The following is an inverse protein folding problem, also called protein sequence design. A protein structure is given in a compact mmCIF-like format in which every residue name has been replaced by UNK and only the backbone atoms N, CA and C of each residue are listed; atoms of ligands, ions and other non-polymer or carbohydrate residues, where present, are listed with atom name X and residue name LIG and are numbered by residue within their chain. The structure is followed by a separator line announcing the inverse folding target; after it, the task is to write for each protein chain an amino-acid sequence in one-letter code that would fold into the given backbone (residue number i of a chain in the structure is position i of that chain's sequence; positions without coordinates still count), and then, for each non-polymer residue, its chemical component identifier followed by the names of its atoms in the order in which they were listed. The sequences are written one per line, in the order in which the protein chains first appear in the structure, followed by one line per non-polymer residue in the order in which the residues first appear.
data_IF_427673824698
#
_entry.id   IF_427673824698
#
_cell.length_a   1.000
_cell.length_b   1.000
_cell.length_c   1.000
_cell.angle_alpha   90.00
_cell.angle_beta   90.00
_cell.angle_gamma   90.00
#
_symmetry.space_group_name_H-M   'P 1'
#
loop_
_entity.id
_entity.type
_entity.pdbx_description
1 polymer ?
#
# COMPACT_ATOMS: atom_id res chain seq x y z
N UNK A 1 43.46 -4.55 -34.79
CA UNK A 1 42.22 -4.98 -34.07
C UNK A 1 41.43 -4.06 -32.87
N UNK A 2 40.55 -3.43 -33.31
CA UNK A 2 39.69 -2.94 -32.22
C UNK A 2 38.61 -3.49 -32.24
N UNK A 3 38.36 -3.85 -30.51
CA UNK A 3 37.59 -4.71 -29.67
C UNK A 3 36.29 -3.98 -29.64
N UNK A 4 35.17 -3.62 -30.70
CA UNK A 4 34.28 -2.94 -30.07
C UNK A 4 33.25 -4.25 -29.50
N UNK A 5 33.20 -3.37 -27.99
CA UNK A 5 32.63 -4.04 -26.98
C UNK A 5 31.23 -3.35 -26.54
N UNK A 6 29.91 -4.08 -27.60
CA UNK A 6 28.87 -3.55 -27.89
C UNK A 6 28.29 -3.80 -26.30
N UNK A 7 28.10 -3.43 -25.43
CA UNK A 7 27.17 -3.59 -24.24
C UNK A 7 25.50 -3.13 -24.75
N UNK A 8 25.25 -4.12 -25.18
CA UNK A 8 23.53 -4.08 -25.47
C UNK A 8 23.09 -3.92 -24.37
N UNK A 9 22.02 -2.85 -23.84
CA UNK A 9 21.45 -2.80 -22.44
C UNK A 9 20.58 -4.29 -22.73
N UNK A 10 20.50 -4.82 -21.64
CA UNK A 10 19.62 -5.79 -21.12
C UNK A 10 17.97 -5.73 -21.64
N UNK A 11 17.65 -6.38 -22.54
CA UNK A 11 15.99 -6.15 -22.82
C UNK A 11 15.09 -5.80 -21.66
N UNK A 12 14.84 -4.83 -21.00
CA UNK A 12 13.85 -5.03 -20.36
C UNK A 12 13.08 -6.53 -20.17
N UNK A 13 12.71 -6.75 -19.06
CA UNK A 13 11.88 -7.95 -18.56
C UNK A 13 10.56 -7.34 -18.38
N UNK A 14 9.93 -8.25 -19.93
CA UNK A 14 8.38 -7.43 -19.96
C UNK A 14 7.33 -7.74 -18.81
N UNK A 15 6.75 -6.56 -18.17
CA UNK A 15 5.93 -6.72 -17.24
C UNK A 15 5.27 -7.78 -17.04
N UNK A 16 4.77 -8.27 -16.00
CA UNK A 16 4.22 -9.23 -15.54
C UNK A 16 2.99 -9.27 -16.33
N UNK A 17 2.24 -10.23 -17.25
CA UNK A 17 1.22 -9.90 -17.38
C UNK A 17 -0.19 -10.19 -16.84
N UNK A 18 -1.25 -9.32 -16.62
CA UNK A 18 -2.32 -9.97 -15.83
C UNK A 18 -3.20 -10.55 -16.64
N UNK A 19 -3.10 -12.56 -16.22
CA UNK A 19 -4.41 -13.57 -16.66
C UNK A 19 -5.50 -13.17 -16.27
N UNK A 20 -6.88 -13.66 -17.01
CA UNK A 20 -8.13 -13.70 -16.35
C UNK A 20 -8.38 -14.69 -14.92
N UNK A 21 -8.52 -14.03 -13.96
CA UNK A 21 -8.68 -14.85 -12.76
C UNK A 21 -7.84 -14.55 -12.00
N UNK A 22 -6.59 -13.45 -12.10
CA UNK A 22 -6.02 -13.00 -11.29
C UNK A 22 -5.88 -12.74 -10.01
N UNK A 23 -5.59 -13.16 -8.77
CA UNK A 23 -5.69 -12.24 -7.51
C UNK A 23 -5.16 -10.90 -7.53
N UNK A 24 -6.29 -10.12 -7.58
CA UNK A 24 -5.32 -8.52 -7.19
C UNK A 24 -4.87 -8.54 -5.43
N UNK A 25 -3.62 -8.16 -5.75
CA UNK A 25 -2.49 -7.96 -4.33
C UNK A 25 -2.39 -6.77 -3.75
N UNK A 26 -2.68 -5.81 -3.21
CA UNK A 26 -2.75 -4.81 -2.87
C UNK A 26 -1.49 -4.80 -1.47
N UNK A 27 -0.04 -4.35 -1.83
CA UNK A 27 0.96 -4.41 -0.66
C UNK A 27 0.66 -2.95 -0.41
N UNK A 28 0.00 -3.15 0.68
CA UNK A 28 -0.07 -1.64 1.40
C UNK A 28 0.72 -1.07 1.96
N UNK A 29 1.91 0.16 1.58
CA UNK A 29 2.69 1.02 2.28
C UNK A 29 2.29 2.55 2.74
N UNK A 30 2.84 2.45 4.14
CA UNK A 30 1.99 3.46 5.06
C UNK A 30 2.26 4.56 4.46
N UNK A 31 0.71 5.80 4.63
CA UNK A 31 1.20 6.97 3.86
C UNK A 31 1.16 7.38 2.57
N UNK A 32 0.89 6.41 2.01
CA UNK A 32 1.01 6.53 0.56
C UNK A 32 -0.67 6.16 -0.34
N UNK A 33 -1.20 6.89 0.71
CA UNK A 33 -2.46 7.34 -0.28
C UNK A 33 -3.57 5.72 -0.22
N UNK A 34 -3.25 4.77 0.73
CA UNK A 34 -3.61 3.20 0.81
C UNK A 34 -5.55 3.26 1.58
N UNK A 35 -5.47 4.35 2.00
CA UNK A 35 -6.36 4.56 3.07
C UNK A 35 -7.93 4.35 2.08
N UNK A 36 -7.31 5.72 1.05
CA UNK A 36 -8.31 5.85 -0.46
C UNK A 36 -8.88 4.56 -1.26
N UNK A 37 -7.38 3.72 -1.54
CA UNK A 37 -7.59 2.67 -2.53
C UNK A 37 -8.37 1.67 -1.55
N UNK A 38 -7.88 0.98 -0.64
CA UNK A 38 -8.79 0.52 0.69
C UNK A 38 -9.98 0.12 -0.03
N UNK A 39 -10.77 1.76 0.38
CA UNK A 39 -12.13 1.86 0.31
C UNK A 39 -12.70 2.02 -0.61
N UNK A 40 -12.20 2.35 -2.05
CA UNK A 40 -12.08 1.90 -3.34
C UNK A 40 -12.33 0.26 -3.45
N UNK A 41 -11.51 -0.50 -3.28
CA UNK A 41 -11.45 -1.89 -3.18
C UNK A 41 -12.76 -2.49 -2.50
N UNK A 42 -12.63 -2.32 -1.20
CA UNK A 42 -14.22 -2.68 -0.26
C UNK A 42 -15.32 -2.20 -1.31
N UNK A 43 -15.38 -1.11 -2.48
CA UNK A 43 -16.80 -0.72 -2.64
C UNK A 43 -16.69 -1.67 -3.75
N UNK A 44 -15.46 -1.44 -4.65
CA UNK A 44 -15.56 -2.30 -5.86
C UNK A 44 -16.41 -3.87 -5.76
N UNK A 45 -14.83 -4.43 -5.08
CA UNK A 45 -15.32 -6.26 -5.18
C UNK A 45 -16.18 -6.75 -3.98
N UNK A 46 -16.32 -5.42 -2.74
CA UNK A 46 -17.11 -5.55 -1.86
C UNK A 46 -16.92 -7.09 -1.02
N UNK A 47 -17.87 -8.51 -1.21
CA UNK A 47 -17.43 -10.11 -1.14
C UNK A 47 -16.29 -10.56 -1.05
N UNK A 48 -15.57 -10.27 -2.40
CA UNK A 48 -15.01 -10.55 -2.99
C UNK A 48 -13.62 -10.29 -2.82
N UNK A 49 -13.31 -8.98 -1.89
CA UNK A 49 -12.31 -8.62 -1.23
C UNK A 49 -11.83 -8.68 0.30
N UNK A 50 -10.50 -8.91 0.66
CA UNK A 50 -10.46 -9.18 2.07
C UNK A 50 -9.11 -8.17 2.42
N UNK A 51 -9.45 -7.75 3.59
CA UNK A 51 -8.47 -6.80 3.93
C UNK A 51 -7.70 -7.48 5.14
N UNK A 52 -6.31 -8.27 5.10
CA UNK A 52 -6.45 -9.18 5.50
C UNK A 52 -5.41 -9.19 6.72
N UNK A 53 -5.58 -10.36 6.86
CA UNK A 53 -5.14 -10.40 8.89
C UNK A 53 -4.34 -12.14 8.53
N UNK A 54 -3.26 -12.00 9.02
CA UNK A 54 -2.42 -12.98 8.46
C UNK A 54 -2.37 -13.70 10.17
N UNK A 55 -2.29 -15.31 10.20
CA UNK A 55 -2.79 -16.34 11.06
C UNK A 55 -1.30 -15.94 11.57
N UNK A 56 -0.32 -15.94 11.45
CA UNK A 56 1.04 -15.52 12.15
C UNK A 56 1.20 -14.17 12.97
N UNK A 57 0.62 -14.03 13.79
CA UNK A 57 0.92 -12.98 14.63
C UNK A 57 2.75 -12.24 15.05
N UNK A 58 3.83 -13.45 14.38
CA UNK A 58 5.07 -13.03 14.62
C UNK A 58 5.52 -12.22 14.19
N UNK A 59 5.79 -12.88 12.59
CA UNK A 59 6.13 -12.34 11.32
C UNK A 59 5.29 -11.55 10.73
N UNK A 60 3.61 -11.37 11.23
CA UNK A 60 3.10 -10.40 10.53
C UNK A 60 2.78 -10.60 9.31
N UNK A 61 3.19 -11.27 8.30
CA UNK A 61 2.87 -11.96 6.90
C UNK A 61 2.33 -12.37 6.06
N UNK A 62 1.61 -12.10 5.38
CA UNK A 62 0.37 -12.66 4.82
C UNK A 62 0.85 -13.75 4.00
N UNK A 63 0.78 -14.90 4.35
CA UNK A 63 1.17 -16.50 3.69
C UNK A 63 0.38 -16.74 2.65
N UNK A 64 0.66 -17.96 2.37
CA UNK A 64 -0.02 -18.95 1.08
C UNK A 64 -1.33 -19.69 2.30
N UNK A 65 -0.96 -20.04 3.14
CA UNK A 65 -1.64 -20.86 4.12
C UNK A 65 -3.07 -19.88 4.54
N UNK A 66 -2.82 -18.68 5.14
CA UNK A 66 -3.63 -17.94 5.21
C UNK A 66 -4.40 -17.41 3.42
N UNK A 67 -3.91 -17.48 2.91
CA UNK A 67 -4.42 -17.32 1.62
C UNK A 67 -5.73 -18.64 1.08
N UNK A 68 -4.72 -19.83 1.21
CA UNK A 68 -6.08 -20.58 1.39
C UNK A 68 -7.23 -20.83 1.98
N UNK A 69 -7.17 -20.19 3.50
CA UNK A 69 -8.05 -20.61 4.67
C UNK A 69 -9.03 -19.39 4.04
N UNK A 70 -8.42 -18.06 3.20
CA UNK A 70 -9.07 -16.71 3.05
C UNK A 70 -10.08 -17.49 2.25
N UNK A 71 -9.58 -18.20 0.92
CA UNK A 71 -10.33 -19.01 -0.38
C UNK A 71 -11.34 -19.88 0.03
N UNK A 72 -11.20 -20.55 0.99
CA UNK A 72 -12.25 -21.80 1.73
C UNK A 72 -13.25 -20.70 1.96
N UNK A 73 -12.91 -19.63 2.84
CA UNK A 73 -14.52 -18.65 3.28
C UNK A 73 -14.87 -17.81 1.89
N UNK A 74 -14.48 -17.91 0.83
CA UNK A 74 -14.25 -16.96 -0.41
C UNK A 74 -14.05 -17.19 -1.45
N UNK A 75 -14.01 -18.42 -2.35
CA UNK A 75 -14.27 -18.59 -3.22
C UNK A 75 -13.60 -18.07 -4.68
N UNK A 76 -14.73 -17.33 -4.45
CA UNK A 76 -14.55 -15.76 -5.75
C UNK A 76 -13.43 -14.93 -5.02
N UNK A 77 -13.01 -14.85 -4.39
CA UNK A 77 -11.91 -13.86 -4.35
C UNK A 77 -10.97 -13.17 -4.85
N UNK A 78 -11.30 -11.75 -5.02
CA UNK A 78 -10.50 -11.18 -6.68
C UNK A 78 -9.81 -10.22 -6.35
N UNK A 79 -9.44 -9.69 -4.64
CA UNK A 79 -8.69 -8.96 -4.28
C UNK A 79 -8.13 -9.23 -3.00
N UNK A 80 -7.23 -8.57 -2.50
CA UNK A 80 -6.60 -8.74 -1.20
C UNK A 80 -5.71 -7.44 -0.76
N UNK A 81 -6.00 -6.86 0.40
CA UNK A 81 -5.01 -5.47 0.84
C UNK A 81 -4.21 -5.83 1.96
N UNK A 82 -3.31 -4.87 2.64
CA UNK A 82 -3.14 -4.77 3.62
C UNK A 82 -1.24 -5.06 3.92
N UNK A 83 -1.37 -4.16 5.33
CA UNK A 83 0.08 -3.99 5.74
C UNK A 83 1.44 -5.82 5.47
N UNK A 84 0.50 -6.91 5.94
CA UNK A 84 0.98 -8.46 6.01
C UNK A 84 1.50 -8.33 4.40
N UNK A 85 0.63 -8.07 3.31
CA UNK A 85 0.84 -8.23 1.92
C UNK A 85 2.17 -7.96 1.81
N UNK A 86 3.05 -8.87 1.11
CA UNK A 86 4.25 -8.31 1.19
C UNK A 86 5.12 -9.47 -0.15
N UNK A 87 5.63 -8.87 -0.85
CA UNK A 87 6.47 -9.57 -2.04
C UNK A 87 7.22 -10.83 -1.42
N UNK A 88 7.78 -10.77 -0.27
CA UNK A 88 9.11 -11.37 -0.05
C UNK A 88 8.34 -12.26 0.75
N UNK A 89 6.74 -12.87 0.56
CA UNK A 89 5.91 -13.71 1.37
C UNK A 89 5.96 -15.07 0.20
N UNK A 90 5.41 -16.14 0.86
CA UNK A 90 5.54 -17.49 -0.16
C UNK A 90 3.99 -17.14 -0.41
N UNK A 91 3.65 -16.48 -1.01
CA UNK A 91 1.85 -16.53 -1.82
C UNK A 91 2.03 -16.74 -2.72
N UNK A 92 3.20 -16.60 -4.11
CA UNK A 92 3.18 -16.64 -5.12
C UNK A 92 3.63 -18.51 -5.09
N UNK A 93 3.94 -19.36 -3.84
CA UNK A 93 4.70 -20.56 -4.17
C UNK A 93 4.37 -21.73 -4.76
N UNK A 94 2.66 -21.51 -5.19
CA UNK A 94 2.85 -22.83 -5.94
C UNK A 94 1.23 -22.56 -6.91
N UNK A 95 1.93 -21.17 -7.92
CA UNK A 95 0.94 -21.47 -9.39
C UNK A 95 -0.05 -20.63 -8.54
N UNK A 96 0.03 -19.81 -7.81
CA UNK A 96 -1.32 -18.73 -7.89
C UNK A 96 -0.71 -17.49 -9.00
N UNK A 97 -1.80 -17.39 -9.45
CA UNK A 97 -1.41 -16.40 -10.57
C UNK A 97 -2.22 -14.87 -9.65
N UNK A 98 -0.70 -14.19 -9.32
CA UNK A 98 -0.97 -13.03 -7.76
C UNK A 98 -0.42 -11.75 -9.30
N UNK A 99 -1.67 -10.60 -9.64
CA UNK A 99 -1.27 -9.31 -9.69
C UNK A 99 -0.88 -9.03 -8.71
N UNK A 100 0.50 -8.35 -8.05
CA UNK A 100 0.86 -7.43 -7.12
C UNK A 100 0.68 -6.30 -7.67
N UNK A 101 0.12 -4.75 -6.77
CA UNK A 101 0.42 -3.60 -6.70
C UNK A 101 0.84 -3.00 -6.07
N UNK A 102 1.14 -1.47 -6.02
CA UNK A 102 1.64 -0.54 -4.61
C UNK A 102 1.44 0.61 -5.56
N UNK A 103 1.18 1.42 -4.37
CA UNK A 103 1.77 3.16 -4.59
C UNK A 103 2.54 3.73 -3.89
N UNK A 104 3.70 4.33 -4.17
CA UNK A 104 4.53 4.98 -3.44
C UNK A 104 4.57 6.37 -3.22
N UNK A 105 5.05 7.31 -2.56
CA UNK A 105 4.77 8.88 -2.59
C UNK A 105 6.44 9.17 -1.99
N UNK A 106 6.60 10.23 -2.48
CA UNK A 106 7.74 11.47 -1.83
C UNK A 106 8.39 10.72 -1.04
N UNK A 107 9.13 10.05 -0.51
CA UNK A 107 9.90 10.24 0.82
C UNK A 107 9.76 10.76 1.96
N UNK A 108 10.03 12.18 1.22
CA UNK A 108 9.82 12.80 2.62
C UNK A 108 8.59 13.54 3.04
N UNK A 109 7.72 13.79 2.39
CA UNK A 109 6.29 14.25 2.38
C UNK A 109 5.63 12.74 3.10
N UNK A 110 5.79 11.59 2.77
CA UNK A 110 5.76 10.33 3.37
C UNK A 110 6.15 10.15 4.74
N UNK A 111 7.50 10.67 4.45
CA UNK A 111 7.83 10.39 6.07
C UNK A 111 7.48 11.83 7.05
N UNK A 112 7.42 12.44 6.89
CA UNK A 112 6.62 13.89 7.64
C UNK A 112 5.26 13.47 7.85
N UNK A 113 4.33 13.00 7.23
CA UNK A 113 2.97 12.46 7.45
C UNK A 113 2.50 11.63 8.18
N UNK A 114 3.93 10.26 8.25
CA UNK A 114 3.65 8.95 9.57
C UNK A 114 4.28 9.89 11.11
N UNK A 115 5.03 10.82 10.62
CA UNK A 115 5.27 11.20 11.89
C UNK A 115 4.11 12.05 12.74
N UNK A 116 3.44 12.78 12.14
CA UNK A 116 2.01 13.19 12.33
C UNK A 116 1.22 12.80 12.49
N UNK A 117 1.07 11.64 12.13
CA UNK A 117 0.29 10.60 12.34
C UNK A 117 0.48 9.93 13.24
N UNK A 118 2.00 9.54 13.92
CA UNK A 118 2.73 8.74 15.49
C UNK A 118 1.77 9.66 16.31
N UNK A 119 1.98 11.18 15.89
CA UNK A 119 2.13 12.74 17.34
C UNK A 119 0.37 12.64 17.66
N UNK A 120 -0.16 12.73 16.09
CA UNK A 120 -1.61 13.24 16.08
C UNK A 120 -2.79 11.99 16.58
N UNK A 121 -2.49 10.86 15.99
CA UNK A 121 -3.41 9.64 15.99
C UNK A 121 -2.66 8.56 17.47
N UNK A 122 -1.97 8.63 17.20
CA UNK A 122 -1.45 7.57 18.57
C UNK A 122 -1.11 8.36 19.60
N UNK A 123 -0.63 9.77 19.64
CA UNK A 123 -0.27 10.24 20.92
C UNK A 123 1.11 9.94 21.46
N UNK A 124 1.49 9.66 20.36
CA UNK A 124 3.08 9.71 20.96
C UNK A 124 3.85 10.93 20.32
N UNK A 125 4.13 11.36 21.96
CA UNK A 125 5.47 12.48 22.08
C UNK A 125 6.88 12.77 21.99
N UNK A 126 7.44 11.69 20.57
CA UNK A 126 8.96 11.78 20.86
C UNK A 126 8.69 13.02 20.16
N UNK A 127 9.59 14.20 20.85
CA UNK A 127 10.03 15.37 19.82
C UNK A 127 10.95 15.34 18.41
N UNK A 128 10.66 15.88 17.69
CA UNK A 128 11.22 15.33 15.77
C UNK A 128 12.82 15.10 16.10
N UNK A 129 13.57 15.34 16.75
CA UNK A 129 14.63 14.76 16.68
C UNK A 129 14.53 13.07 17.61
N UNK A 130 13.93 12.98 18.70
CA UNK A 130 14.06 11.58 19.01
C UNK A 130 12.93 10.79 17.17
N UNK A 131 12.06 11.12 16.64
CA UNK A 131 11.89 10.33 15.78
C UNK A 131 12.45 10.33 14.47
N UNK A 132 13.44 11.23 14.16
CA UNK A 132 14.98 10.99 13.67
C UNK A 132 15.76 9.63 13.62
N UNK A 133 15.46 9.29 15.08
CA UNK A 133 16.33 8.36 15.87
C UNK A 133 15.67 7.04 15.37
N UNK A 134 14.77 6.76 14.80
CA UNK A 134 14.02 5.24 14.28
C UNK A 134 14.24 5.66 13.34
N UNK A 135 15.27 3.79 13.19
CA UNK A 135 15.87 3.20 12.27
C UNK A 135 14.64 2.75 11.55
N UNK A 136 13.62 2.75 12.26
CA UNK A 136 12.33 1.21 11.68
C UNK A 136 11.47 2.27 10.89
N UNK A 137 11.88 3.43 10.77
CA UNK A 137 10.81 4.18 9.67
C UNK A 137 11.75 4.96 8.51
N UNK A 138 12.68 4.71 8.37
CA UNK A 138 14.21 4.73 7.53
C UNK A 138 13.63 4.15 6.13
N UNK A 139 13.86 4.70 5.40
CA UNK A 139 14.11 4.33 3.90
C UNK A 139 12.79 2.77 4.21
N UNK A 140 11.25 3.46 4.30
CA UNK A 140 10.14 2.44 4.65
C UNK A 140 10.17 2.27 3.39
N UNK A 141 9.71 2.49 2.41
CA UNK A 141 9.15 2.02 0.94
C UNK A 141 10.24 0.68 0.90
N UNK A 142 11.18 1.45 0.70
CA UNK A 142 12.41 0.49 0.60
C UNK A 142 12.50 -1.28 0.91
N UNK A 143 11.90 -0.79 2.38
CA UNK A 143 12.00 -1.91 3.57
C UNK A 143 10.88 -3.00 3.04
N UNK A 144 9.49 -2.16 2.81
CA UNK A 144 8.00 -2.61 2.72
C UNK A 144 8.61 -3.34 1.58
N UNK A 145 9.32 -3.23 0.60
CA UNK A 145 8.86 -3.92 -0.98
C UNK A 145 10.00 -4.90 -0.58
N UNK A 146 11.59 -4.94 0.15
CA UNK A 146 12.13 -5.71 -0.36
C UNK A 146 12.48 -6.63 1.18
N UNK A 147 11.65 -6.22 2.17
CA UNK A 147 11.58 -6.75 3.44
C UNK A 147 13.06 -6.37 4.16
N UNK A 148 13.76 -5.60 3.83
CA UNK A 148 14.78 -4.83 4.20
C UNK A 148 15.18 -3.83 3.46
N UNK A 149 16.51 -2.70 3.87
CA UNK A 149 17.01 -1.29 3.16
C UNK A 149 17.83 -2.01 2.56
N UNK A 150 17.44 -2.63 1.16
CA UNK A 150 18.38 -2.83 0.40
C UNK A 150 17.47 -2.21 -1.30
N UNK A 151 18.09 -1.32 -2.24
CA UNK A 151 17.99 -0.70 -3.03
C UNK A 151 17.53 -1.52 -4.21
N UNK A 152 18.94 -2.40 -4.49
CA UNK A 152 18.95 -3.15 -5.38
C UNK A 152 17.69 -3.98 -5.63
N UNK A 153 17.47 -4.80 -4.42
CA UNK A 153 16.37 -5.96 -4.55
C UNK A 153 14.91 -5.05 -4.78
N UNK A 154 14.58 -3.92 -3.91
CA UNK A 154 13.53 -3.24 -3.97
C UNK A 154 13.34 -2.85 -5.70
N UNK A 155 14.40 -2.38 -6.42
CA UNK A 155 14.66 -1.82 -7.80
C UNK A 155 14.15 -3.48 -8.42
N UNK A 156 14.58 -4.49 -8.56
CA UNK A 156 14.22 -5.63 -9.10
C UNK A 156 12.70 -5.88 -8.71
N UNK A 157 12.20 -6.07 -7.47
CA UNK A 157 11.19 -6.27 -7.18
C UNK A 157 9.61 -5.25 -8.32
N UNK A 158 10.28 -4.03 -8.20
CA UNK A 158 9.19 -2.92 -8.56
C UNK A 158 9.33 -3.28 -9.97
N UNK A 159 10.85 -3.68 -10.68
CA UNK A 159 10.80 -4.18 -11.91
C UNK A 159 9.82 -4.93 -12.41
N UNK A 160 10.11 -6.56 -11.65
CA UNK A 160 9.60 -7.84 -12.09
C UNK A 160 8.75 -8.48 -11.33
N UNK A 161 8.04 -8.05 -10.33
CA UNK A 161 7.02 -8.66 -9.21
C UNK A 161 5.62 -7.63 -9.08
N UNK A 162 5.72 -6.52 -9.18
CA UNK A 162 4.45 -5.77 -9.44
C UNK A 162 4.05 -5.82 -11.10
N UNK A 163 2.77 -5.81 -11.38
CA UNK A 163 2.07 -5.56 -12.80
C UNK A 163 1.87 -3.91 -12.51
N UNK A 164 1.56 -3.35 -11.83
CA UNK A 164 1.96 -1.58 -11.26
C UNK A 164 2.27 -1.31 -10.24
N UNK A 165 3.20 -0.09 -10.25
CA UNK A 165 3.67 1.08 -9.11
C UNK A 165 3.18 2.31 -9.27
N UNK A 166 2.23 2.63 -9.08
CA UNK A 166 2.18 4.44 -9.26
C UNK A 166 2.70 5.40 -7.93
N UNK A 167 2.79 6.30 -8.52
CA UNK A 167 3.33 7.62 -7.15
C UNK A 167 1.63 7.95 -6.96
N UNK A 168 1.68 8.87 -5.55
CA UNK A 168 0.82 9.21 -5.12
C UNK A 168 0.15 10.73 -5.80
N UNK A 169 1.49 11.35 -5.89
CA UNK A 169 1.70 12.78 -6.78
C UNK A 169 0.39 12.42 -8.04
N UNK A 170 0.80 11.09 -8.85
CA UNK A 170 0.22 11.00 -9.85
C UNK A 170 -0.94 9.77 -9.95
N UNK A 171 -1.77 9.92 -8.53
CA UNK A 171 -2.70 8.94 -8.14
C UNK A 171 -3.96 8.90 -9.03
N UNK A 172 -4.06 9.67 -9.86
CA UNK A 172 -5.19 9.13 -10.83
C UNK A 172 -4.96 8.85 -12.03
N UNK A 173 -3.20 8.99 -12.16
CA UNK A 173 -2.85 8.13 -13.58
C UNK A 173 -2.92 6.79 -13.46
N UNK A 174 -2.37 6.65 -12.14
CA UNK A 174 -2.43 4.91 -10.93
C UNK A 174 -3.41 4.60 -10.93
N UNK A 175 -4.74 4.77 -10.98
CA UNK A 175 -6.08 4.46 -10.48
C UNK A 175 -6.19 4.12 -11.87
N UNK A 176 -6.00 4.59 -13.00
CA UNK A 176 -6.82 4.74 -14.14
C UNK A 176 -5.81 3.71 -14.91
N UNK A 177 -4.57 3.36 -14.68
CA UNK A 177 -4.07 2.10 -15.10
C UNK A 177 -4.71 0.73 -14.39
N UNK A 178 -4.51 1.06 -12.83
CA UNK A 178 -4.91 -0.28 -12.01
C UNK A 178 -6.75 -0.86 -12.40
N UNK A 179 -7.35 0.57 -12.84
CA UNK A 179 -8.87 0.26 -13.29
C UNK A 179 -8.84 -1.16 -14.50
N UNK A 180 -7.38 -0.29 -15.57
CA UNK A 180 -7.65 -1.45 -17.09
C UNK A 180 -7.18 -2.76 -15.84
N UNK A 181 -6.26 -2.95 -15.17
CA UNK A 181 -5.95 -4.06 -14.45
C UNK A 181 -6.66 -4.99 -13.59
N UNK A 182 -7.70 -4.11 -13.28
CA UNK A 182 -8.95 -4.80 -12.32
C UNK A 182 -9.87 -5.42 -13.53
N UNK A 183 -9.74 -4.73 -14.42
CA UNK A 183 -10.93 -5.06 -15.48
C UNK A 183 -10.25 -6.48 -16.19
N UNK A 184 -9.03 -6.58 -16.73
CA UNK A 184 -8.60 -7.42 -16.92
C UNK A 184 -8.25 -8.95 -16.06
N UNK A 185 -7.95 -9.07 -14.52
CA UNK A 185 -8.00 -9.20 -13.78
C UNK A 185 -9.56 -10.27 -13.37
N UNK A 186 -10.61 -9.52 -13.35
CA UNK A 186 -11.06 -9.86 -12.90
C UNK A 186 -12.62 -9.57 -13.22
N UNK A 187 -12.44 -9.03 -14.19
CA UNK A 187 -13.72 -8.33 -14.80
C UNK A 187 -14.28 -7.20 -14.34
N UNK A 188 -14.37 -6.83 -13.37
CA UNK A 188 -14.59 -4.93 -12.41
C UNK A 188 -13.96 -4.48 -12.98
N UNK A 189 -14.45 -3.43 -12.67
CA UNK A 189 -14.26 -1.94 -12.79
C UNK A 189 -13.94 -1.19 -11.83
N UNK A 190 -12.81 -0.75 -11.04
CA UNK A 190 -12.66 0.54 -10.04
C UNK A 190 -13.78 1.16 -10.16
N UNK A 191 -14.53 1.22 -8.66
CA UNK A 191 -15.43 2.32 -8.26
C UNK A 191 -14.61 3.78 -8.17
N UNK A 192 -15.05 4.72 -8.58
CA UNK A 192 -14.68 5.85 -7.73
C UNK A 192 -13.83 6.37 -6.59
N UNK A 193 -13.04 6.60 -6.53
CA UNK A 193 -12.47 7.31 -4.81
C UNK A 193 -13.69 8.52 -4.45
N UNK A 194 -14.14 7.77 -3.37
CA UNK A 194 -14.66 9.20 -2.54
C UNK A 194 -13.56 9.80 -2.15
N UNK A 195 -13.01 10.98 -2.46
CA UNK A 195 -12.29 11.74 -1.75
C UNK A 195 -12.41 12.37 0.27
N UNK A 196 -11.76 10.64 0.46
CA UNK A 196 -11.87 10.87 1.96
C UNK A 196 -9.86 11.59 2.17
N UNK A 197 -10.44 12.74 2.03
CA UNK A 197 -9.54 13.83 2.32
C UNK A 197 -9.14 13.04 3.47
N UNK A 198 -7.93 12.91 4.53
CA UNK A 198 -7.73 12.78 5.85
C UNK A 198 -6.95 14.40 6.39
N UNK A 199 -7.88 15.20 6.54
CA UNK A 199 -7.62 16.75 6.60
C UNK A 199 -6.82 16.50 8.17
N UNK A 200 -5.63 17.23 8.22
CA UNK A 200 -4.56 17.17 9.55
C UNK A 200 -5.36 17.57 10.27
N UNK A 201 -5.41 17.06 11.52
CA UNK A 201 -6.39 17.60 12.61
C UNK A 201 -5.27 18.34 12.98
N UNK A 202 -4.84 19.95 12.72
CA UNK A 202 -4.26 20.50 13.24
C UNK A 202 -4.38 20.84 14.86
N UNK A 203 -3.41 20.15 15.54
CA UNK A 203 -3.61 20.56 16.75
C UNK A 203 -2.66 21.47 17.29
N UNK A 204 -3.13 22.32 18.08
CA UNK A 204 -2.07 23.87 18.25
C UNK A 204 -0.27 23.28 18.72
N UNK A 205 0.43 23.93 18.21
CA UNK A 205 2.16 23.83 18.61
C UNK A 205 2.94 22.38 18.15
N UNK A 206 2.41 22.00 16.81
CA UNK A 206 3.55 21.28 16.40
C UNK A 206 3.96 21.91 15.29
N UNK A 207 5.14 21.77 14.97
CA UNK A 207 5.99 22.42 14.00
C UNK A 207 5.28 22.30 12.51
N UNK A 208 5.26 23.10 11.50
CA UNK A 208 4.67 22.58 10.33
C UNK A 208 5.86 21.88 9.34
N UNK A 209 5.56 21.34 8.40
CA UNK A 209 6.38 20.42 7.57
C UNK A 209 7.46 21.46 7.23
N UNK A 210 7.01 22.65 6.47
CA UNK A 210 8.52 23.82 6.30
C UNK A 210 9.52 23.51 7.25
N UNK A 211 9.03 24.00 8.73
CA UNK A 211 9.71 24.10 9.36
C UNK A 211 10.85 22.95 10.31
N UNK A 212 10.47 21.99 10.02
CA UNK A 212 10.97 21.04 10.50
C UNK A 212 11.86 20.82 9.22
N UNK A 213 11.73 20.55 7.69
CA UNK A 213 12.65 20.90 6.74
C UNK A 213 13.97 21.88 6.50
N UNK A 214 13.24 22.91 7.52
CA UNK A 214 14.77 24.22 7.13
C UNK A 214 15.40 23.34 8.75
N UNK A 215 14.48 22.79 9.42
CA UNK A 215 15.47 22.64 10.82
C UNK A 215 16.41 21.46 10.50
N UNK A 216 15.61 19.78 9.94
CA UNK A 216 16.47 19.00 10.07
C UNK A 216 16.26 18.64 8.59
N UNK A 217 15.87 18.87 7.69
CA UNK A 217 16.14 19.10 5.81
C UNK A 217 17.12 17.36 5.76
N UNK A 218 18.61 17.75 5.85
CA UNK A 218 19.58 17.11 5.46
C UNK A 218 19.25 15.51 6.34
N UNK A 219 19.05 15.89 7.55
CA UNK A 219 18.91 14.43 8.08
C UNK A 219 17.86 13.49 7.91
N UNK A 220 16.59 14.06 7.75
CA UNK A 220 15.53 13.81 6.69
C UNK A 220 15.54 12.92 5.58
N UNK A 221 16.60 13.34 4.50
CA UNK A 221 17.06 12.94 3.11
C UNK A 221 17.96 11.78 3.74
N UNK A 222 18.92 11.84 4.73
CA UNK A 222 19.90 10.67 4.97
C UNK A 222 18.97 9.83 5.16
N UNK A 223 17.80 10.02 6.12
CA UNK A 223 17.76 8.78 6.29
C UNK A 223 16.57 8.20 5.48
N UNK A 224 16.19 8.72 4.37
CA UNK A 224 15.31 8.07 3.55
C UNK A 224 16.00 8.17 2.07
N UNK A 225 17.53 8.16 2.17
CA UNK A 225 18.08 8.04 0.74
C UNK A 225 17.96 7.19 -0.21
N UNK A 226 17.04 5.64 0.56
CA UNK A 226 16.96 4.42 -0.51
C UNK A 226 15.75 5.16 -1.29
N UNK A 227 15.21 5.16 -0.61
CA UNK A 227 13.65 5.75 -0.86
C UNK A 227 13.47 6.62 -2.02
N UNK A 228 14.53 7.35 -2.02
CA UNK A 228 14.73 8.70 -2.95
C UNK A 228 15.15 8.01 -3.76
N UNK A 229 16.03 7.05 -3.86
CA UNK A 229 16.58 6.36 -5.08
C UNK A 229 15.60 5.88 -6.27
N UNK A 230 14.82 4.96 -5.31
CA UNK A 230 13.72 3.96 -5.81
C UNK A 230 12.85 5.05 -6.16
N UNK A 231 12.34 5.82 -5.77
CA UNK A 231 11.12 6.75 -5.99
C UNK A 231 11.64 7.42 -7.68
N UNK A 232 13.03 7.92 -7.76
CA UNK A 232 13.61 8.58 -9.12
C UNK A 232 14.01 7.24 -9.97
N UNK A 233 13.96 6.05 -9.66
CA UNK A 233 14.37 5.01 -10.22
C UNK A 233 12.59 4.38 -11.39
N UNK A 234 11.54 4.18 -10.22
CA UNK A 234 10.24 4.67 -10.84
C UNK A 234 10.13 5.88 -11.70
N UNK A 235 10.28 7.26 -11.43
CA UNK A 235 10.05 8.29 -12.44
C UNK A 235 10.73 8.00 -13.79
N UNK A 236 12.01 7.70 -13.76
CA UNK A 236 12.58 7.38 -15.31
C UNK A 236 12.08 5.94 -15.89
N UNK A 237 11.60 5.24 -15.36
CA UNK A 237 10.94 3.92 -15.57
C UNK A 237 9.98 4.32 -16.54
N UNK A 238 8.74 4.97 -15.90
CA UNK A 238 7.15 5.18 -16.22
C UNK A 238 7.59 6.39 -17.16
N UNK A 239 8.56 7.24 -17.12
CA UNK A 239 8.79 8.14 -18.33
C UNK A 239 8.88 7.84 -19.68
N UNK A 240 9.94 6.72 -19.41
CA UNK A 240 10.34 5.56 -20.67
C UNK A 240 8.76 4.77 -21.35
N UNK A 241 8.09 4.12 -20.21
CA UNK A 241 6.77 3.78 -20.80
C UNK A 241 5.58 4.47 -21.32
N UNK A 242 5.84 5.48 -20.73
CA UNK A 242 4.69 6.69 -21.01
C UNK A 242 5.09 7.52 -22.21
N UNK A 243 6.28 7.20 -22.67
CA UNK A 243 6.47 7.89 -23.97
C UNK A 243 6.58 7.21 -25.67
N UNK A 244 6.55 5.60 -24.69
CA UNK A 244 6.79 4.75 -25.71
C UNK A 244 4.96 4.45 -26.58
N UNK A 245 4.03 4.69 -25.31
CA UNK A 245 2.55 4.99 -25.10
C UNK A 245 2.34 5.98 -25.62
N UNK A 246 2.62 6.70 -26.72
CA UNK A 246 1.92 8.16 -27.39
C UNK A 246 0.12 8.05 -26.78
N UNK A 247 0.18 9.24 -26.83
CA UNK A 247 -1.16 9.41 -25.67
C UNK A 247 -2.60 9.49 -26.29
N UNK A 248 -2.96 8.98 -28.04
CA UNK A 248 -4.11 9.03 -28.59
C UNK A 248 -4.91 8.06 -28.37
N UNK A 249 -4.73 7.29 -27.25
CA UNK A 249 -5.70 5.57 -27.22
C UNK A 249 -6.35 6.09 -26.42
N UNK A 250 -6.35 6.86 -25.13
CA UNK A 250 -7.39 6.15 -24.02
C UNK A 250 -8.59 7.31 -24.20
N UNK A 251 -9.59 6.65 -25.30
CA UNK A 251 -10.26 6.94 -25.58
C UNK A 251 -11.82 5.84 -24.38
N UNK A 252 -12.57 6.59 -23.44
CA UNK A 252 -13.08 6.18 -22.72
C UNK A 252 -14.18 5.78 -23.06
N UNK A 253 -13.71 4.17 -23.28
CA UNK A 253 -15.25 3.02 -24.10
C UNK A 253 -15.57 2.60 -22.60
N UNK A 254 -16.49 3.28 -22.06
CA UNK A 254 -17.57 3.00 -20.83
C UNK A 254 -18.30 1.74 -21.54
N UNK A 255 -18.02 0.57 -21.91
CA UNK A 255 -18.66 -0.55 -21.56
C UNK A 255 -18.99 -1.05 -20.30
N UNK A 256 -20.00 -0.90 -19.89
CA UNK A 256 -20.80 -1.62 -18.65
C UNK A 256 -20.37 -3.02 -18.62
N UNK A 257 -19.03 -3.66 -17.72
CA UNK A 257 -19.01 -4.93 -17.15
C UNK A 257 -19.96 -5.12 -16.31
N UNK A 258 -20.90 -6.09 -16.39
CA UNK A 258 -21.96 -6.14 -15.38
C UNK A 258 -21.17 -6.40 -14.01
N UNK A 259 -21.17 -4.98 -13.11
CA UNK A 259 -21.40 -5.29 -11.83
C UNK A 259 -21.83 -6.96 -10.83
N UNK A 260 -20.88 -7.56 -10.66
CA UNK A 260 -21.39 -8.59 -10.41
C UNK A 260 -22.82 -8.85 -8.72
N UNK A 261 -22.62 -7.31 -8.38
CA UNK A 261 -23.70 -6.59 -7.24
C UNK A 261 -24.94 -5.95 -8.45
N UNK A 262 -26.22 -6.27 -7.56
CA UNK A 262 -27.33 -5.65 -8.18
C UNK A 262 -27.31 -3.74 -8.59
N UNK A 263 -27.36 -3.89 -9.40
CA UNK A 263 -26.95 -2.12 -9.54
C UNK A 263 -27.87 -1.15 -8.47
N UNK A 264 -28.92 -1.82 -7.75
CA UNK A 264 -29.50 -1.18 -6.89
C UNK A 264 -28.76 -0.66 -5.50
N UNK A 265 -27.97 -1.38 -5.49
CA UNK A 265 -26.58 -1.49 -4.17
C UNK A 265 -25.84 -0.72 -4.31
N UNK A 266 -26.30 1.11 -3.54
CA UNK A 266 -25.29 2.01 -3.49
C UNK A 266 -23.99 1.47 -2.84
N UNK A 267 -23.18 2.53 -3.23
CA UNK A 267 -21.94 2.10 -2.63
C UNK A 267 -21.49 2.37 -1.10
N UNK A 268 -22.76 2.75 -0.74
CA UNK A 268 -22.62 2.52 1.21
C UNK A 268 -23.27 1.40 1.63
N UNK A 269 -24.06 1.61 1.08
CA UNK A 269 -24.78 -0.40 1.35
C UNK A 269 -23.98 -1.85 0.87
N UNK A 270 -22.80 -0.81 -0.21
CA UNK A 270 -21.59 -2.18 -0.11
C UNK A 270 -20.76 -2.00 0.61
N UNK A 271 -20.52 -0.92 1.20
CA UNK A 271 -19.25 -0.94 2.39
C UNK A 271 -19.48 -1.74 3.82
N UNK A 272 -21.01 -1.04 4.21
CA UNK A 272 -21.89 -1.68 5.10
C UNK A 272 -21.89 -3.12 5.20
N UNK A 273 -22.20 -3.63 4.05
CA UNK A 273 -21.65 -5.26 3.84
C UNK A 273 -21.07 -5.76 3.97
N UNK A 274 -19.66 -4.81 3.68
CA UNK A 274 -18.48 -5.30 3.44
C UNK A 274 -17.64 -5.18 5.14
N UNK A 275 -18.43 -4.23 5.62
CA UNK A 275 -17.65 -3.81 7.45
C UNK A 275 -18.43 -5.37 8.29
N UNK A 276 -19.22 -5.50 7.72
CA UNK A 276 -20.45 -6.86 8.49
C UNK A 276 -19.88 -8.12 8.45
N UNK A 277 -19.47 -7.54 6.86
CA UNK A 277 -19.29 -8.99 6.89
C UNK A 277 -17.58 -9.42 7.36
N UNK A 278 -17.00 -8.43 7.19
CA UNK A 278 -15.61 -8.69 8.00
C UNK A 278 -15.28 -8.96 9.41
N UNK A 279 -16.32 -8.21 9.85
CA UNK A 279 -16.51 -8.18 11.29
C UNK A 279 -16.82 -9.47 11.92
N UNK A 280 -17.99 -10.04 11.53
CA UNK A 280 -19.12 -10.88 11.61
C UNK A 280 -18.51 -12.20 11.41
N UNK A 281 -18.12 -12.63 10.54
CA UNK A 281 -17.52 -13.85 9.68
C UNK A 281 -15.94 -13.63 9.60
N UNK A 282 -15.38 -13.04 8.81
CA UNK A 282 -14.35 -12.68 8.24
C UNK A 282 -13.18 -12.91 9.66
N UNK A 283 -13.15 -11.99 10.71
CA UNK A 283 -12.58 -11.81 11.82
C UNK A 283 -12.57 -13.08 12.82
N UNK A 284 -13.82 -13.59 13.05
CA UNK A 284 -14.07 -14.74 13.71
C UNK A 284 -13.34 -16.01 13.41
N UNK A 285 -13.43 -16.30 12.19
CA UNK A 285 -12.85 -17.10 10.81
C UNK A 285 -11.38 -17.08 11.54
N UNK A 286 -10.73 -16.07 11.57
CA UNK A 286 -9.59 -16.04 11.84
C UNK A 286 -9.11 -16.02 13.19
N UNK A 287 -10.35 -16.08 14.14
CA UNK A 287 -9.77 -16.16 15.39
C UNK A 287 -9.27 -14.81 15.84
N UNK A 288 -10.32 -13.76 15.44
CA UNK A 288 -9.92 -11.94 16.01
C UNK A 288 -11.33 -11.77 16.54
N UNK A 289 -11.70 -10.24 17.32
CA UNK A 289 -12.65 -10.02 17.76
C UNK A 289 -12.98 -9.44 16.97
N UNK A 290 -14.39 -8.76 16.77
CA UNK A 290 -14.92 -7.58 15.56
C UNK A 290 -14.77 -6.09 15.85
N UNK A 291 -14.18 -6.02 16.69
CA UNK A 291 -13.36 -4.81 17.77
C UNK A 291 -11.82 -5.02 17.61
N UNK A 292 -11.33 -5.87 17.33
CA UNK A 292 -10.05 -5.99 17.32
C UNK A 292 -9.73 -5.25 15.86
N UNK A 293 -9.02 -3.93 15.81
CA UNK A 293 -8.76 -3.07 14.69
C UNK A 293 -7.15 -3.07 15.02
N UNK A 294 -6.24 -3.58 13.53
CA UNK A 294 -5.16 -3.78 13.68
C UNK A 294 -4.84 -5.50 14.19
N UNK A 295 -3.85 -5.74 13.57
CA UNK A 295 -2.60 -6.22 13.80
C UNK A 295 -1.76 -5.62 15.12
N UNK A 296 -1.39 -5.97 15.62
CA UNK A 296 -0.56 -5.12 16.80
C UNK A 296 0.76 -4.34 15.94
N UNK A 297 0.11 -2.82 16.35
CA UNK A 297 0.52 -1.83 14.99
C UNK A 297 2.19 -2.33 15.69
N UNK A 298 2.76 -2.42 14.87
CA UNK A 298 4.45 -2.72 14.83
C UNK A 298 4.57 -2.71 16.56
N UNK A 299 4.65 -3.60 17.57
CA UNK A 299 5.04 -3.56 18.72
C UNK A 299 6.26 -2.67 18.98
N UNK A 300 6.39 -1.48 18.75
CA UNK A 300 7.70 -1.38 19.44
C UNK A 300 8.14 -1.68 20.59
N UNK A 301 8.81 -2.64 20.08
CA UNK A 301 9.27 -3.65 21.91
C UNK A 301 10.23 -2.94 22.33
N UNK A 302 11.04 -1.92 22.32
CA UNK A 302 11.66 -0.80 22.95
C UNK A 302 11.00 0.37 23.38
N UNK A 303 10.10 0.75 23.13
CA UNK A 303 9.36 2.00 23.77
C UNK A 303 8.67 1.96 25.03
N UNK A 304 9.13 2.48 25.82
CA UNK A 304 8.47 2.56 27.16
C UNK A 304 7.26 2.81 27.45
N UNK A 305 6.14 2.06 27.84
CA UNK A 305 5.15 2.68 27.44
C UNK A 305 4.49 4.23 28.04
N UNK A 306 3.82 5.17 27.52
CA UNK A 306 3.50 6.27 27.99
C UNK A 306 3.06 6.51 29.12
N UNK A 307 4.21 7.03 29.75
CA UNK A 307 3.77 7.62 31.60
C UNK A 307 2.32 8.42 30.81
N UNK A 308 1.26 7.62 32.11
CA UNK A 308 0.25 8.30 32.41
C UNK A 308 0.31 9.52 32.37
N UNK A 309 -0.72 10.50 32.20
CA UNK A 309 -0.82 11.89 32.04
C UNK A 309 -1.05 12.08 33.60
N UNK A 310 -0.62 13.38 34.45
CA UNK A 310 -0.28 13.58 35.45
C UNK A 310 -1.86 13.87 35.88
N UNK A 311 -2.14 13.44 36.77
CA UNK A 311 -3.73 13.21 37.47
C UNK A 311 -3.79 14.66 37.75
N UNK A 312 -5.10 15.61 36.94
CA UNK A 312 -5.43 16.67 37.06
C UNK A 312 -6.45 17.06 38.38
N UNK A 313 -6.70 16.04 39.38
CA UNK A 313 -7.31 16.31 40.39
C UNK A 313 -6.84 16.29 41.54
N UNK A 314 -6.05 17.09 41.91
CA UNK A 314 -5.78 17.51 43.03
C UNK A 314 -5.03 19.14 43.06
N UNK A 315 -6.20 20.02 42.70
CA UNK A 315 -5.87 21.51 43.14
C UNK A 315 -7.22 22.15 43.51
#
# INVERSE_FOLDING_TARGET
MPSTDSTVAPAKPSTPGVAPGSLLAFVHIEKCGGTTLIDTLRRTFCLNHIDVIPLDRTSMLFTRDDLQRARRLRPQLASVSGHSVRLHSDLDSQGDQIAYYTCLRDPIRRYLSEYYYFVERLGMQPGFPRWLDREDRHNFQTQAIAGAPNLVSAKAMVDTRFVEVGLLEEYDTFLSRLDSIAASASGQRLLPARGVLNPRRRQGGLPEPKELLEKHGDAIIAANALDIALVEHLKTSHRTITAAESPSAIASTSTSSPSRFPAWLSDHARLAVYRAYRNLVYKPYVGRLPRTHCLPTYHCTNVNPPVAPPNRRAA
#
